data_IF_023434419763
#
_entry.id   IF_023434419763
#
_cell.length_a   1.000
_cell.length_b   1.000
_cell.length_c   1.000
_cell.angle_alpha   90.00
_cell.angle_beta   90.00
_cell.angle_gamma   90.00
#
_symmetry.space_group_name_H-M   'P 1'
#
loop_
_entity.id
_entity.type
_entity.pdbx_description
1 polymer ?
#
# COMPACT_ATOMS: atom_id res chain seq x y z
N UNK A 1 -3.71 10.09 23.31
CA UNK A 1 -3.94 11.10 22.32
C UNK A 1 -4.02 10.31 21.13
N UNK A 2 -5.66 10.94 21.01
CA UNK A 2 -6.70 10.11 19.58
C UNK A 2 -6.46 11.46 18.28
N UNK A 3 -5.85 10.84 17.38
CA UNK A 3 -5.97 11.52 16.50
C UNK A 3 -6.88 10.89 15.26
N UNK A 4 -7.77 12.02 14.77
CA UNK A 4 -9.13 12.18 14.06
C UNK A 4 -8.40 12.08 12.75
N UNK A 5 -9.08 12.24 11.74
CA UNK A 5 -10.55 11.79 11.09
C UNK A 5 -11.02 11.18 10.07
N UNK A 6 -12.23 10.54 9.74
CA UNK A 6 -12.40 9.98 8.99
C UNK A 6 -13.24 10.75 8.21
N UNK A 7 -13.63 11.82 7.42
CA UNK A 7 -14.77 12.04 6.80
C UNK A 7 -16.20 11.60 6.00
N UNK A 8 -16.60 11.27 7.36
CA UNK A 8 -18.18 10.17 7.36
C UNK A 8 -19.01 11.52 6.70
N UNK A 9 -19.25 11.12 4.79
CA UNK A 9 -20.20 11.77 4.51
C UNK A 9 -21.91 11.02 4.38
N UNK A 10 -23.03 11.35 5.59
CA UNK A 10 -23.86 10.86 5.54
C UNK A 10 -24.65 10.68 3.88
N UNK A 11 -24.72 9.21 3.20
CA UNK A 11 -25.86 8.57 2.39
C UNK A 11 -26.58 7.75 2.43
N UNK A 12 -27.92 8.06 2.64
CA UNK A 12 -28.86 7.01 3.31
C UNK A 12 -28.79 6.42 4.10
N UNK A 13 -28.68 6.54 5.26
CA UNK A 13 -29.31 5.48 6.41
C UNK A 13 -28.19 4.12 6.54
N UNK A 14 -27.22 3.87 5.93
CA UNK A 14 -26.29 2.51 5.96
C UNK A 14 -24.91 3.29 6.60
N UNK A 15 -24.45 2.48 7.56
CA UNK A 15 -22.77 3.30 7.41
C UNK A 15 -21.95 2.28 6.79
N UNK A 16 -21.51 2.79 6.00
CA UNK A 16 -21.12 2.04 4.44
C UNK A 16 -19.72 2.29 4.77
N UNK A 17 -18.83 1.21 5.31
CA UNK A 17 -17.49 1.18 5.96
C UNK A 17 -16.62 1.15 4.58
N UNK A 18 -16.26 2.62 4.50
CA UNK A 18 -16.10 2.47 2.72
C UNK A 18 -14.52 2.03 2.95
N UNK A 19 -13.87 1.51 4.16
CA UNK A 19 -12.45 0.97 3.97
C UNK A 19 -12.50 -0.59 3.58
N UNK A 20 -11.49 -0.69 3.32
CA UNK A 20 -10.95 -2.33 2.42
C UNK A 20 -10.97 -3.02 3.55
N UNK A 21 -12.22 -4.59 3.22
CA UNK A 21 -12.05 -5.28 3.51
C UNK A 21 -10.39 -5.96 3.70
N UNK A 22 -9.88 -6.53 4.98
CA UNK A 22 -8.56 -7.38 4.65
C UNK A 22 -8.90 -9.00 4.50
N UNK A 23 -8.57 -9.46 3.49
CA UNK A 23 -8.83 -10.59 3.14
C UNK A 23 -7.58 -11.64 3.49
N UNK A 24 -7.79 -12.53 4.62
CA UNK A 24 -6.34 -13.45 4.96
C UNK A 24 -5.58 -12.76 6.03
N UNK A 25 -4.33 -12.60 5.90
CA UNK A 25 -3.46 -12.19 6.32
C UNK A 25 -3.33 -10.68 6.81
N UNK A 26 -3.23 -10.30 8.17
CA UNK A 26 -3.25 -8.88 8.17
C UNK A 26 -1.90 -8.16 8.53
N UNK A 27 -0.67 -9.27 8.50
CA UNK A 27 0.34 -8.12 8.36
C UNK A 27 0.89 -8.59 7.61
N UNK A 28 0.85 -9.45 6.05
CA UNK A 28 0.92 -9.55 5.40
C UNK A 28 0.46 -9.53 3.86
N UNK A 29 -0.62 -9.55 4.05
CA UNK A 29 -1.84 -9.07 2.76
C UNK A 29 -2.04 -10.11 1.44
N UNK A 30 -1.57 -11.35 2.40
CA UNK A 30 -1.14 -12.43 1.30
C UNK A 30 -0.31 -12.30 0.49
N UNK A 31 0.47 -11.40 0.38
CA UNK A 31 1.90 -11.30 0.10
C UNK A 31 3.04 -12.97 0.73
N UNK A 32 3.87 -13.53 -0.36
CA UNK A 32 4.77 -14.12 0.32
C UNK A 32 5.80 -13.50 1.71
N UNK A 33 5.39 -13.99 2.18
CA UNK A 33 6.68 -13.83 3.40
C UNK A 33 8.17 -13.19 3.39
N UNK A 34 8.79 -13.73 2.66
CA UNK A 34 9.82 -13.73 1.79
C UNK A 34 10.01 -12.27 1.48
N UNK A 35 8.98 -11.89 0.51
CA UNK A 35 8.70 -10.61 -0.17
C UNK A 35 8.38 -9.56 0.80
N UNK A 36 7.64 -9.92 2.02
CA UNK A 36 7.40 -8.95 3.37
C UNK A 36 8.65 -8.58 3.91
N UNK A 37 9.59 -9.41 4.25
CA UNK A 37 10.68 -9.42 4.65
C UNK A 37 11.77 -8.47 4.38
N UNK A 38 11.75 -8.62 2.42
CA UNK A 38 12.26 -7.95 1.91
C UNK A 38 12.03 -6.63 1.83
N UNK A 39 10.71 -6.16 1.39
CA UNK A 39 10.12 -5.05 1.75
C UNK A 39 10.34 -4.35 3.09
N UNK A 40 10.35 -4.87 4.04
CA UNK A 40 10.59 -3.94 5.09
C UNK A 40 11.90 -4.17 5.76
N UNK A 41 12.68 -4.89 5.17
CA UNK A 41 13.99 -4.21 4.90
C UNK A 41 14.47 -3.19 4.05
N UNK A 42 14.03 -3.34 2.88
CA UNK A 42 14.06 -2.51 1.92
C UNK A 42 14.46 -0.93 2.10
N UNK A 43 15.44 -0.16 2.00
CA UNK A 43 15.66 1.37 2.07
C UNK A 43 15.07 1.90 1.24
N UNK A 44 14.27 1.62 -0.21
CA UNK A 44 13.23 2.40 -0.50
C UNK A 44 11.99 2.43 0.22
N UNK A 45 11.51 1.09 0.79
CA UNK A 45 10.35 1.47 1.77
C UNK A 45 10.18 2.64 2.63
N UNK A 46 11.56 2.21 3.35
CA UNK A 46 11.69 2.79 4.31
C UNK A 46 11.69 4.68 4.37
N UNK A 47 11.89 5.26 2.94
CA UNK A 47 11.87 6.47 2.00
C UNK A 47 10.01 6.58 1.71
N UNK A 48 9.30 5.89 1.68
CA UNK A 48 8.35 6.07 1.33
C UNK A 48 7.16 6.33 2.59
N UNK A 49 8.02 6.16 4.01
CA UNK A 49 7.13 6.61 4.36
C UNK A 49 7.04 8.62 4.74
N UNK A 50 7.58 8.78 3.86
CA UNK A 50 7.37 10.44 3.85
C UNK A 50 6.30 10.78 2.83
N UNK A 51 5.79 9.74 2.01
CA UNK A 51 4.50 10.10 1.30
C UNK A 51 3.43 9.12 2.09
N UNK A 52 2.14 10.51 2.68
CA UNK A 52 1.21 10.36 3.19
C UNK A 52 -0.29 10.32 2.91
N UNK A 53 -0.24 10.88 1.24
CA UNK A 53 -1.27 11.06 1.13
C UNK A 53 -1.24 9.92 0.05
N UNK A 54 -2.70 9.26 -0.74
CA UNK A 54 -2.76 8.66 -1.48
C UNK A 54 -2.47 8.89 -2.91
N UNK A 55 -2.28 10.34 -3.26
CA UNK A 55 -2.12 10.86 -4.25
C UNK A 55 -0.33 11.28 -4.95
N UNK A 56 -0.10 11.17 -3.54
CA UNK A 56 1.78 10.92 -3.54
C UNK A 56 2.45 9.80 -3.87
N UNK A 57 1.76 8.75 -3.31
CA UNK A 57 1.86 7.34 -3.87
C UNK A 57 1.45 6.97 -5.54
N UNK A 58 0.46 7.34 -5.60
CA UNK A 58 0.02 7.06 -7.01
C UNK A 58 0.78 8.22 -8.12
N UNK A 59 1.32 8.98 -8.03
CA UNK A 59 2.80 10.10 -8.02
C UNK A 59 3.32 9.24 -8.37
N UNK A 60 4.56 8.51 -7.17
CA UNK A 60 5.05 7.80 -7.46
C UNK A 60 5.40 6.08 -7.94
N UNK A 61 4.01 5.86 -8.23
CA UNK A 61 3.65 4.44 -8.59
C UNK A 61 3.96 5.09 -10.42
N UNK A 62 3.93 6.07 -11.08
CA UNK A 62 3.87 6.56 -12.63
C UNK A 62 5.28 6.97 -12.75
N UNK A 63 6.13 7.09 -11.30
CA UNK A 63 7.45 7.70 -11.97
C UNK A 63 8.46 6.81 -11.81
N UNK A 64 8.24 6.11 -10.70
CA UNK A 64 9.34 4.98 -10.23
C UNK A 64 8.71 3.21 -10.33
N UNK A 65 7.93 2.87 -11.22
CA UNK A 65 7.39 1.61 -11.10
C UNK A 65 7.62 1.34 -12.82
N UNK A 66 8.71 0.73 -13.21
CA UNK A 66 8.70 0.47 -14.58
C UNK A 66 7.96 -1.20 -14.91
N UNK A 67 7.94 -2.14 -13.81
CA UNK A 67 7.65 -3.50 -13.75
C UNK A 67 7.40 -4.32 -12.47
N UNK A 68 6.25 -4.96 -12.65
CA UNK A 68 5.46 -5.59 -12.05
C UNK A 68 6.42 -7.04 -11.81
N UNK A 69 7.07 -7.17 -11.12
CA UNK A 69 7.81 -8.05 -10.64
C UNK A 69 7.88 -8.27 -9.03
N UNK A 70 7.86 -9.48 -8.05
CA UNK A 70 8.19 -9.09 -6.83
C UNK A 70 9.62 -9.25 -6.21
N UNK A 71 10.76 -9.34 -7.17
CA UNK A 71 11.97 -8.80 -6.76
C UNK A 71 12.25 -8.75 -8.01
N UNK A 72 13.51 -7.93 -8.14
CA UNK A 72 14.57 -7.02 -8.78
C UNK A 72 14.91 -8.29 -9.56
N UNK A 73 14.86 -8.46 -10.78
CA UNK A 73 15.80 -9.36 -11.91
C UNK A 73 17.18 -9.16 -12.06
N UNK A 74 18.12 -9.91 -11.34
CA UNK A 74 19.53 -10.06 -11.71
C UNK A 74 20.35 -9.40 -10.14
N UNK A 75 18.95 -9.16 -8.98
CA UNK A 75 19.87 -8.41 -7.73
C UNK A 75 19.93 -9.62 -6.80
N UNK A 76 19.36 -11.34 -7.16
CA UNK A 76 18.94 -12.34 -6.31
C UNK A 76 17.78 -11.71 -5.16
N UNK A 77 17.41 -12.71 -4.24
CA UNK A 77 16.83 -13.05 -3.32
C UNK A 77 17.04 -11.82 -2.14
N UNK A 78 15.59 -11.32 -2.04
CA UNK A 78 15.64 -10.15 -1.02
C UNK A 78 15.63 -9.03 -1.63
N UNK A 79 15.94 -8.14 -2.84
CA UNK A 79 15.34 -6.88 -3.34
C UNK A 79 14.24 -7.14 -4.04
N UNK A 80 13.29 -6.26 -3.03
CA UNK A 80 11.92 -6.11 -3.79
C UNK A 80 12.19 -5.32 -4.53
N UNK A 81 10.89 -5.26 -5.75
CA UNK A 81 10.57 -4.03 -6.40
C UNK A 81 9.95 -2.84 -6.37
N UNK A 82 10.03 -1.97 -6.68
CA UNK A 82 9.70 -0.65 -6.37
C UNK A 82 7.86 -0.54 -6.16
N UNK A 83 7.18 -1.49 -6.82
CA UNK A 83 6.03 -1.65 -7.10
C UNK A 83 5.48 -2.75 -6.02
N UNK A 84 6.17 -3.61 -5.44
CA UNK A 84 5.58 -4.26 -4.55
C UNK A 84 6.16 -3.73 -2.78
N UNK A 85 7.26 -2.53 -3.02
CA UNK A 85 7.26 -1.74 -1.83
C UNK A 85 5.91 -0.82 -1.76
N UNK A 86 5.57 -0.43 -3.09
CA UNK A 86 4.25 0.66 -3.30
C UNK A 86 3.09 -0.34 -2.74
N UNK A 87 2.77 -0.87 -3.40
CA UNK A 87 1.89 -2.09 -2.93
C UNK A 87 1.54 -2.34 -1.52
N UNK A 88 2.46 -2.98 -0.54
CA UNK A 88 2.89 -3.12 0.58
C UNK A 88 2.43 -1.54 1.64
N UNK A 89 2.98 -0.61 1.05
CA UNK A 89 2.76 1.06 1.88
C UNK A 89 0.87 1.19 1.15
N UNK A 90 0.34 1.07 0.17
CA UNK A 90 -1.14 0.86 0.06
C UNK A 90 -1.50 0.22 1.32
N UNK A 91 -1.39 -0.80 0.90
CA UNK A 91 -1.99 -2.16 2.28
C UNK A 91 -1.89 -1.40 3.69
N UNK A 92 -0.66 -1.17 4.39
CA UNK A 92 -0.53 -0.57 5.74
C UNK A 92 -1.35 0.92 5.29
N UNK A 93 -1.50 1.49 4.43
CA UNK A 93 -2.37 3.13 4.51
C UNK A 93 -3.68 2.50 4.70
N UNK A 94 -3.86 1.65 4.51
CA UNK A 94 -6.11 1.30 4.56
C UNK A 94 -6.55 1.92 3.67
N UNK A 95 -6.38 1.70 2.06
CA UNK A 95 -7.08 2.59 1.55
C UNK A 95 -8.48 2.01 1.55
N UNK A 96 -9.46 3.15 0.76
CA UNK A 96 -11.11 3.06 0.67
C UNK A 96 -11.01 2.72 -0.46
N UNK A 97 -12.46 2.11 -0.30
CA UNK A 97 -12.97 1.77 -1.64
C UNK A 97 -13.74 3.07 -2.32
N UNK A 98 -13.60 4.15 -2.09
CA UNK A 98 -13.27 5.70 -3.34
C UNK A 98 -11.98 5.31 -3.54
N UNK A 99 -10.96 5.49 -3.31
CA UNK A 99 -9.17 5.01 -3.61
C UNK A 99 -9.10 3.77 -4.87
N UNK A 100 -9.79 3.11 -4.64
CA UNK A 100 -9.13 1.90 -5.84
C UNK A 100 -10.49 2.04 -6.97
N UNK A 101 -11.39 2.94 -6.52
CA UNK A 101 -12.23 2.74 -7.72
C UNK A 101 -12.18 4.15 -8.86
N UNK A 102 -10.82 5.37 -8.26
CA UNK A 102 -10.82 5.76 -9.08
C UNK A 102 -9.63 5.35 -10.44
N UNK A 103 -9.66 5.78 -11.31
CA UNK A 103 -9.02 4.56 -12.23
C UNK A 103 -9.55 5.81 -13.28
#
# INVERSE_FOLDING_TARGET
MKGEAGLDEEDDGKKVNYRLEIYGNDTTFNIPVAVVTGVKNSPYFKQLYRLKTFNEVVDEIYNEVSYIEPWVAGKGLGHPSSAFCLLYKMFLMRLSLKQMKTT
#
